data_IF_369028215694
#
_entry.id   IF_369028215694
#
_cell.length_a   1.000
_cell.length_b   1.000
_cell.length_c   1.000
_cell.angle_alpha   90.00
_cell.angle_beta   90.00
_cell.angle_gamma   90.00
#
_symmetry.space_group_name_H-M   'P 1'
#
loop_
_entity.id
_entity.type
_entity.pdbx_description
1 polymer ?
#
# COMPACT_ATOMS: atom_id res chain seq x y z
N UNK A 1 26.28 -9.74 -56.55
CA UNK A 1 25.97 -8.99 -54.85
C UNK A 1 25.26 -7.85 -54.74
N UNK A 2 23.97 -7.68 -55.56
CA UNK A 2 22.71 -7.24 -54.88
C UNK A 2 21.54 -8.08 -54.19
N UNK A 3 21.77 -9.31 -54.38
CA UNK A 3 21.20 -10.32 -53.57
C UNK A 3 21.56 -10.54 -52.57
N UNK A 4 22.83 -10.57 -52.35
CA UNK A 4 23.93 -10.99 -51.06
C UNK A 4 23.43 -9.61 -49.96
N UNK A 5 22.97 -8.40 -50.68
CA UNK A 5 22.90 -6.88 -49.83
C UNK A 5 21.75 -6.72 -49.51
N UNK A 6 20.55 -7.38 -50.23
CA UNK A 6 19.64 -7.66 -50.09
C UNK A 6 18.92 -8.89 -48.95
N UNK A 7 19.71 -10.04 -48.91
CA UNK A 7 19.72 -11.00 -47.66
C UNK A 7 21.15 -10.51 -46.25
N UNK A 8 21.19 -10.04 -46.37
CA UNK A 8 21.95 -9.22 -45.01
C UNK A 8 20.86 -8.40 -44.60
N UNK A 9 20.30 -7.29 -45.50
CA UNK A 9 19.12 -6.33 -44.74
C UNK A 9 18.29 -6.88 -44.16
N UNK A 10 17.75 -7.98 -44.66
CA UNK A 10 16.74 -8.85 -44.13
C UNK A 10 16.83 -9.29 -43.02
N UNK A 11 17.73 -10.08 -42.62
CA UNK A 11 18.51 -10.80 -41.60
C UNK A 11 18.87 -9.88 -40.53
N UNK A 12 19.53 -8.41 -40.74
CA UNK A 12 18.93 -7.42 -39.69
C UNK A 12 17.69 -7.04 -39.53
N UNK A 13 16.92 -6.75 -40.14
CA UNK A 13 15.58 -6.34 -40.42
C UNK A 13 14.52 -7.75 -39.17
N UNK A 14 15.05 -8.39 -39.43
CA UNK A 14 14.48 -10.21 -38.84
C UNK A 14 15.02 -9.88 -37.39
N UNK A 15 16.32 -9.79 -37.06
CA UNK A 15 16.93 -9.60 -35.79
C UNK A 15 16.19 -8.46 -34.84
N UNK A 16 16.34 -7.38 -35.40
CA UNK A 16 15.63 -6.48 -34.51
C UNK A 16 14.04 -6.54 -34.18
N UNK A 17 13.60 -7.31 -34.87
CA UNK A 17 12.04 -7.65 -34.79
C UNK A 17 11.84 -8.94 -33.48
N UNK A 18 12.96 -9.34 -33.36
CA UNK A 18 12.80 -10.70 -32.58
C UNK A 18 13.32 -9.84 -30.95
N UNK A 19 12.59 -8.74 -30.71
CA UNK A 19 12.16 -8.74 -28.99
C UNK A 19 11.90 -9.97 -28.46
N UNK A 20 12.82 -10.38 -27.19
CA UNK A 20 12.66 -11.93 -27.24
C UNK A 20 10.97 -11.83 -26.48
N UNK A 21 9.51 -12.53 -26.01
CA UNK A 21 9.32 -12.72 -25.36
C UNK A 21 9.40 -12.53 -23.72
N UNK A 22 10.89 -13.90 -23.89
CA UNK A 22 11.49 -14.00 -22.75
C UNK A 22 11.93 -12.41 -22.15
N UNK A 23 12.20 -11.32 -22.73
CA UNK A 23 12.85 -10.39 -22.08
C UNK A 23 11.19 -9.44 -21.50
N UNK A 24 10.29 -9.28 -22.49
CA UNK A 24 9.37 -9.23 -21.93
C UNK A 24 8.54 -9.98 -20.92
N UNK A 25 8.52 -11.06 -20.78
CA UNK A 25 8.39 -11.87 -19.36
C UNK A 25 8.94 -11.61 -18.29
N UNK A 26 11.08 -11.93 -18.50
CA UNK A 26 11.38 -11.38 -17.28
C UNK A 26 11.14 -10.00 -17.10
N UNK A 27 10.36 -9.11 -17.37
CA UNK A 27 10.00 -7.59 -16.93
C UNK A 27 8.80 -8.12 -15.88
N UNK A 28 8.09 -9.11 -16.60
CA UNK A 28 7.37 -9.59 -15.54
C UNK A 28 7.15 -10.25 -13.86
N UNK A 29 8.33 -10.92 -13.56
CA UNK A 29 9.07 -11.04 -12.72
C UNK A 29 9.80 -10.50 -12.27
N UNK A 30 9.75 -9.10 -12.47
CA UNK A 30 10.63 -7.90 -11.49
C UNK A 30 10.28 -8.30 -10.16
N UNK A 31 10.89 -8.62 -8.89
CA UNK A 31 10.97 -8.32 -8.11
C UNK A 31 10.43 -7.20 -7.57
N UNK A 32 9.12 -7.01 -7.10
CA UNK A 32 8.75 -5.77 -6.30
C UNK A 32 9.34 -5.49 -5.20
N UNK A 33 9.58 -4.59 -4.55
CA UNK A 33 10.64 -3.60 -2.97
C UNK A 33 8.99 -4.92 -2.58
N UNK A 34 9.80 -4.81 -1.26
CA UNK A 34 9.39 -5.05 0.34
C UNK A 34 8.05 -4.30 0.28
N UNK A 35 6.93 -4.29 0.76
CA UNK A 35 6.57 -2.63 1.60
C UNK A 35 5.75 -2.79 2.93
N UNK A 36 6.54 -1.69 3.55
CA UNK A 36 6.37 -2.02 5.07
C UNK A 36 5.05 -0.40 5.47
N UNK A 37 3.99 -0.71 5.87
CA UNK A 37 2.91 0.14 6.56
C UNK A 37 3.03 0.02 8.32
N UNK A 38 3.31 1.38 8.52
CA UNK A 38 3.36 1.58 9.87
C UNK A 38 2.05 2.33 10.34
N UNK A 39 1.21 2.05 11.36
CA UNK A 39 0.14 2.97 11.96
C UNK A 39 0.57 3.26 13.33
N UNK A 40 0.27 4.23 13.60
CA UNK A 40 0.53 5.33 15.30
C UNK A 40 -0.94 5.62 15.67
N UNK A 41 -1.06 5.06 17.08
CA UNK A 41 -2.37 5.57 17.16
C UNK A 41 -1.69 7.02 17.97
N UNK A 42 -2.50 8.30 18.06
CA UNK A 42 -2.48 9.54 18.25
C UNK A 42 -3.37 9.93 18.62
N UNK A 43 -4.56 9.31 19.12
CA UNK A 43 -5.59 9.87 19.77
C UNK A 43 -5.29 10.43 20.80
N UNK A 44 -6.18 11.59 20.63
CA UNK A 44 -5.57 12.70 21.73
C UNK A 44 -5.87 12.15 23.57
N UNK A 45 -7.11 11.60 23.31
CA UNK A 45 -7.68 11.15 24.39
C UNK A 45 -7.25 10.30 25.15
N UNK A 46 -6.23 9.47 24.92
CA UNK A 46 -5.17 8.49 25.14
C UNK A 46 -5.57 7.74 25.15
N UNK A 47 -6.64 6.98 24.26
CA UNK A 47 -7.27 5.39 24.31
C UNK A 47 -6.62 4.53 23.54
N UNK A 48 -6.82 3.81 23.70
CA UNK A 48 -6.30 1.99 23.24
C UNK A 48 -7.25 1.81 21.63
N UNK A 49 -6.42 2.09 20.60
CA UNK A 49 -6.75 1.90 19.24
C UNK A 49 -6.85 0.58 18.95
N UNK A 50 -7.72 -0.39 18.36
CA UNK A 50 -8.01 -1.59 17.93
C UNK A 50 -7.85 -1.43 16.06
N UNK A 51 -7.18 -2.00 15.52
CA UNK A 51 -6.84 -2.36 14.46
C UNK A 51 -7.46 -3.45 13.67
N UNK A 52 -7.77 -3.28 12.74
CA UNK A 52 -7.89 -4.72 11.95
C UNK A 52 -7.76 -4.43 10.14
N UNK A 53 -6.68 -5.21 9.74
CA UNK A 53 -6.19 -4.78 8.54
C UNK A 53 -6.68 -5.77 7.68
N UNK A 54 -7.17 -5.94 5.86
CA UNK A 54 -7.52 -6.60 5.79
C UNK A 54 -7.67 -6.44 3.84
N UNK A 55 -6.90 -7.38 3.02
CA UNK A 55 -6.82 -7.24 1.56
C UNK A 55 -7.99 -7.49 1.35
N UNK A 56 -8.42 -8.06 -0.25
CA UNK A 56 -9.60 -7.93 -1.12
C UNK A 56 -9.43 -9.74 -0.82
N UNK A 57 -8.47 -10.50 -0.53
CA UNK A 57 -8.43 -12.05 -0.57
C UNK A 57 -7.65 -12.64 1.21
N UNK A 58 -7.37 -11.66 1.75
CA UNK A 58 -6.37 -11.72 3.34
C UNK A 58 -7.03 -10.99 4.30
N UNK A 59 -7.74 -11.69 5.58
CA UNK A 59 -7.96 -10.61 6.19
C UNK A 59 -6.75 -11.33 7.52
N UNK A 60 -6.34 -9.74 8.30
CA UNK A 60 -5.34 -10.14 9.39
C UNK A 60 -5.53 -9.53 10.56
N UNK A 61 -4.87 -10.68 11.69
CA UNK A 61 -5.26 -10.17 12.72
C UNK A 61 -5.43 -9.02 14.17
N UNK A 62 -6.49 -8.85 14.40
CA UNK A 62 -6.79 -7.95 15.23
C UNK A 62 -5.86 -7.38 16.34
N UNK A 63 -5.29 -6.17 16.06
CA UNK A 63 -4.21 -5.70 17.35
C UNK A 63 -4.89 -5.02 18.20
N UNK A 64 -4.23 -4.32 19.18
CA UNK A 64 -4.48 -3.35 20.27
C UNK A 64 -3.56 -2.84 20.04
N UNK A 65 -3.36 -1.32 19.92
CA UNK A 65 -2.76 -0.21 20.11
C UNK A 65 -2.21 0.84 20.91
N UNK A 66 -2.06 0.80 21.79
CA UNK A 66 -2.14 1.76 23.00
C UNK A 66 -1.69 3.09 22.62
N UNK A 67 -2.06 4.40 23.01
CA UNK A 67 -1.72 5.75 22.47
C UNK A 67 -0.13 5.43 23.13
N UNK A 68 0.48 6.39 21.52
CA UNK A 68 1.73 6.28 21.61
C UNK A 68 2.28 5.54 21.32
N UNK A 69 1.88 4.05 20.75
CA UNK A 69 2.33 2.74 20.52
C UNK A 69 2.18 2.68 18.79
N UNK A 70 2.78 1.89 17.97
CA UNK A 70 2.66 1.66 16.38
C UNK A 70 2.65 0.16 16.10
N UNK A 71 1.82 -0.01 15.06
CA UNK A 71 1.43 -1.34 14.96
C UNK A 71 2.21 -1.38 13.13
N UNK A 72 3.12 -2.26 12.83
CA UNK A 72 3.90 -2.52 11.56
C UNK A 72 3.70 -3.78 10.95
N UNK A 73 3.40 -3.87 9.72
CA UNK A 73 3.46 -4.83 9.07
C UNK A 73 4.53 -4.80 7.78
N UNK A 74 4.93 -5.58 6.99
CA UNK A 74 5.80 -6.05 6.05
C UNK A 74 4.83 -6.56 4.84
N UNK A 75 5.17 -6.92 3.63
CA UNK A 75 4.18 -7.97 2.99
C UNK A 75 5.13 -7.24 1.78
N UNK A 76 5.06 -8.46 0.53
CA UNK A 76 5.00 -7.92 -1.23
C UNK A 76 4.31 -7.91 -1.64
N UNK A 77 3.79 -7.03 -2.56
CA UNK A 77 2.77 -6.94 -3.21
C UNK A 77 2.84 -7.87 -4.48
N UNK A 78 1.33 -8.37 -4.80
CA UNK A 78 0.94 -9.08 -5.96
C UNK A 78 1.68 -8.57 -7.69
N UNK A 79 1.74 -9.88 -7.85
CA UNK A 79 2.63 -9.93 -9.28
C UNK A 79 1.80 -9.14 -10.25
N UNK A 80 0.48 -8.85 -10.07
CA UNK A 80 -0.50 -7.96 -10.75
C UNK A 80 -0.32 -6.33 -10.44
N UNK A 81 0.06 -5.69 -9.46
CA UNK A 81 0.36 -4.60 -8.80
C UNK A 81 -1.53 -4.40 -8.35
N UNK A 82 -1.93 -5.51 -7.57
CA UNK A 82 -3.53 -5.54 -7.41
C UNK A 82 -4.03 -5.38 -5.92
N UNK A 83 -2.50 -5.20 -5.22
CA UNK A 83 -2.42 -5.58 -3.78
C UNK A 83 -3.06 -3.84 -2.77
N UNK A 84 -4.01 -4.01 -2.04
CA UNK A 84 -4.80 -3.41 -1.24
C UNK A 84 -5.24 -3.70 0.15
N UNK A 85 -4.90 -2.29 0.91
CA UNK A 85 -4.68 -2.53 2.30
C UNK A 85 -6.28 -2.15 2.91
N UNK A 86 -7.08 -2.47 3.29
CA UNK A 86 -7.90 -1.39 4.14
C UNK A 86 -7.95 -1.58 5.53
N UNK A 87 -7.56 -0.81 6.91
CA UNK A 87 -7.80 -0.78 7.79
C UNK A 87 -8.39 -0.43 8.23
N UNK A 88 -9.61 -1.14 9.56
CA UNK A 88 -10.60 -0.27 10.15
C UNK A 88 -9.74 -0.34 11.58
N UNK A 89 -10.04 0.76 12.19
CA UNK A 89 -9.46 1.49 13.36
C UNK A 89 -11.14 1.64 14.04
N UNK A 90 -11.17 1.54 15.62
CA UNK A 90 -11.89 1.54 16.63
C UNK A 90 -11.68 1.91 17.53
N UNK A 91 -12.31 2.86 18.43
CA UNK A 91 -11.71 3.19 19.57
C UNK A 91 -13.08 3.94 20.84
N UNK A 92 -12.57 3.63 21.93
CA UNK A 92 -13.63 4.13 22.68
C UNK A 92 -13.52 5.86 22.60
N UNK A 93 -14.65 6.92 22.76
CA UNK A 93 -14.32 8.05 22.94
C UNK A 93 -14.39 8.12 24.58
N UNK A 94 -13.56 9.21 25.34
CA UNK A 94 -13.72 8.79 26.35
C UNK A 94 -14.94 9.82 27.25
N UNK A 95 -15.62 10.77 26.69
CA UNK A 95 -16.23 11.93 26.67
C UNK A 95 -17.87 11.39 26.71
N UNK A 96 -18.22 10.87 25.48
CA UNK A 96 -19.59 9.91 24.88
C UNK A 96 -19.39 8.59 25.52
N UNK A 97 -18.19 8.26 25.82
CA UNK A 97 -18.52 6.60 25.91
C UNK A 97 -18.58 5.56 24.66
N UNK A 98 -18.87 6.57 23.59
CA UNK A 98 -19.44 6.07 22.30
C UNK A 98 -18.38 4.95 21.65
N UNK A 99 -18.51 3.73 20.73
CA UNK A 99 -17.51 3.35 19.87
C UNK A 99 -17.34 4.10 18.67
N UNK A 100 -15.95 4.54 18.67
CA UNK A 100 -16.25 5.19 17.23
C UNK A 100 -14.89 4.51 16.76
N UNK A 101 -15.79 4.57 14.95
CA UNK A 101 -14.79 3.68 14.13
C UNK A 101 -14.15 4.29 12.84
N UNK A 102 -13.77 4.03 11.79
CA UNK A 102 -13.05 4.52 10.83
C UNK A 102 -12.11 3.65 9.89
N UNK A 103 -12.62 3.50 8.84
CA UNK A 103 -12.05 2.78 7.70
C UNK A 103 -11.15 3.81 6.56
N UNK A 104 -9.77 2.99 6.53
CA UNK A 104 -8.73 3.34 5.58
C UNK A 104 -8.29 2.78 4.69
N UNK A 105 -8.03 2.88 3.38
CA UNK A 105 -6.84 2.22 2.37
C UNK A 105 -5.86 2.89 3.14
N UNK A 106 -4.96 2.12 3.06
CA UNK A 106 -3.50 2.46 4.05
C UNK A 106 -2.37 1.75 2.96
N UNK A 107 -2.57 1.20 1.91
CA UNK A 107 -2.06 1.12 0.95
C UNK A 107 -2.78 0.44 -0.39
N UNK A 108 -2.24 0.93 -1.87
CA UNK A 108 -2.92 0.76 -2.98
C UNK A 108 -1.98 0.81 -3.56
N UNK A 109 -1.56 -0.49 -4.43
CA UNK A 109 -0.49 -0.78 -5.35
C UNK A 109 -0.91 -0.13 -6.41
N UNK A 110 -1.90 0.19 -6.90
CA UNK A 110 -2.72 1.20 -8.37
C UNK A 110 -2.22 2.17 -8.75
N UNK A 111 -2.95 2.90 -7.22
CA UNK A 111 -2.41 4.05 -6.80
C UNK A 111 -0.56 4.83 -6.86
N UNK A 112 0.14 3.81 -7.01
CA UNK A 112 1.41 4.41 -7.05
C UNK A 112 2.50 4.23 -5.89
N UNK A 113 1.51 4.01 -4.60
CA UNK A 113 1.84 3.66 -3.51
C UNK A 113 3.16 2.98 -2.94
N UNK A 114 3.38 2.05 -3.88
CA UNK A 114 4.47 1.28 -4.35
C UNK A 114 5.88 2.04 -4.26
N UNK A 115 5.82 3.03 -5.38
CA UNK A 115 6.59 3.81 -6.11
C UNK A 115 7.16 5.08 -4.05
N UNK A 116 6.17 5.39 -4.17
CA UNK A 116 6.12 6.51 -2.82
C UNK A 116 6.17 6.09 -1.38
N UNK A 117 5.59 4.79 -1.16
CA UNK A 117 5.84 4.64 0.53
C UNK A 117 7.31 3.92 0.50
N UNK A 118 8.70 3.99 -0.65
CA UNK A 118 9.87 3.45 -0.08
C UNK A 118 10.43 4.78 0.67
N UNK A 119 11.06 4.42 2.25
CA UNK A 119 11.02 2.97 2.59
C UNK A 119 9.99 2.30 3.38
N UNK A 120 8.76 3.03 4.19
CA UNK A 120 7.65 2.81 4.33
C UNK A 120 6.60 3.88 3.90
N UNK A 121 4.96 3.33 4.70
CA UNK A 121 4.44 4.23 4.61
C UNK A 121 3.76 4.51 6.13
N UNK A 122 3.78 5.65 6.54
CA UNK A 122 3.70 6.09 8.06
C UNK A 122 2.55 6.54 7.86
N UNK A 123 1.08 5.87 8.82
CA UNK A 123 -0.06 6.70 9.32
C UNK A 123 -0.53 6.47 10.55
N UNK A 124 -0.71 7.99 11.20
CA UNK A 124 -1.02 8.83 12.02
C UNK A 124 -2.26 8.85 12.08
N UNK A 125 -2.87 7.95 13.12
CA UNK A 125 -4.66 8.01 13.33
C UNK A 125 -4.51 8.99 14.53
N UNK A 126 -5.77 10.08 14.63
CA UNK A 126 -6.09 11.02 15.43
C UNK A 126 -7.26 11.07 15.59
N UNK A 127 -7.99 11.76 16.55
CA UNK A 127 -9.83 11.76 16.92
C UNK A 127 -10.48 12.16 15.72
N UNK A 128 -10.02 13.20 14.83
CA UNK A 128 -10.39 13.28 13.92
C UNK A 128 -10.18 13.75 12.55
N UNK A 129 -9.51 12.38 12.54
CA UNK A 129 -8.56 12.47 10.98
C UNK A 129 -6.89 11.55 10.82
N UNK A 130 -6.37 11.60 9.62
CA UNK A 130 -5.38 11.31 9.99
C UNK A 130 -4.05 12.04 9.23
N UNK A 131 -3.06 11.72 9.75
CA UNK A 131 -1.91 12.66 8.95
C UNK A 131 -0.80 10.92 7.99
N UNK A 132 -0.22 11.43 6.79
CA UNK A 132 -0.03 10.09 6.39
C UNK A 132 1.51 10.71 5.82
N UNK A 133 2.20 9.99 6.12
CA UNK A 133 3.70 10.29 5.52
C UNK A 133 4.68 9.48 4.28
N UNK A 134 4.69 9.43 3.19
CA UNK A 134 4.99 8.86 2.17
C UNK A 134 6.74 9.65 1.63
N UNK A 135 7.26 10.40 2.45
CA UNK A 135 8.39 11.18 2.08
C UNK A 135 8.03 13.05 2.31
N UNK A 136 6.71 13.15 1.69
CA UNK A 136 5.92 14.40 1.93
C UNK A 136 4.71 13.93 3.28
N UNK A 137 4.56 15.78 3.77
CA UNK A 137 3.62 15.46 4.97
C UNK A 137 1.80 16.01 4.11
N UNK A 138 1.01 14.68 3.94
CA UNK A 138 0.35 14.85 3.69
C UNK A 138 -1.07 14.55 5.32
N UNK A 139 -2.33 15.39 5.30
CA UNK A 139 -2.65 15.27 5.85
C UNK A 139 -4.38 14.74 5.08
N UNK A 140 -5.26 14.38 5.75
CA UNK A 140 -6.55 13.87 5.45
C UNK A 140 -7.52 13.88 6.95
N UNK A 141 -8.98 13.81 6.14
CA UNK A 141 -9.69 13.80 7.28
C UNK A 141 -10.69 12.14 6.88
N UNK A 142 -10.68 11.40 8.34
CA UNK A 142 -11.66 10.36 7.80
C UNK A 142 -13.46 10.40 7.68
N UNK A 143 -14.08 10.03 7.08
CA UNK A 143 -15.75 10.11 7.91
C UNK A 143 -15.68 9.01 8.82
N UNK A 144 -16.03 9.54 10.43
CA UNK A 144 -16.42 9.04 11.35
C UNK A 144 -17.47 8.06 11.68
N UNK A 145 -17.55 6.47 12.08
CA UNK A 145 -18.93 6.31 12.15
C UNK A 145 -19.11 6.43 13.47
N UNK A 146 -20.00 7.21 14.38
CA UNK A 146 -20.71 6.36 16.06
C UNK A 146 -21.04 5.83 15.75
N UNK A 147 -20.87 4.66 16.59
CA UNK A 147 -21.98 3.37 16.43
C UNK A 147 -23.11 4.15 18.34
N UNK A 148 -23.99 4.01 17.66
CA UNK A 148 -25.20 4.13 19.35
C UNK A 148 -25.09 2.57 20.18
#
# INVERSE_FOLDING_TARGET
MLTTRLFLVYMIIFSLATVSPASAFMSWFRKRPVQNVTVINEIESRVTMVTSCRTVFFDYKITHIPYGESFSFSFVPDVWGTTAYWCKFTWNETMSKQEVSAVLLVFDAMKEDEKHCAPGCQWRISSTGYRFWDGFLGWGSFSVRRLK
#
